data_IF_791621860973
#
_entry.id   IF_791621860973
#
_cell.length_a   1.000
_cell.length_b   1.000
_cell.length_c   1.000
_cell.angle_alpha   90.00
_cell.angle_beta   90.00
_cell.angle_gamma   90.00
#
_symmetry.space_group_name_H-M   'P 1'
#
loop_
_entity.id
_entity.type
_entity.pdbx_description
1 polymer ?
#
# COMPACT_ATOMS: atom_id res chain seq x y z
N UNK A 1 32.71 55.72 -35.42
CA UNK A 1 31.52 57.57 -35.38
C UNK A 1 30.92 56.39 -34.91
N UNK A 2 30.74 56.96 -33.41
CA UNK A 2 29.39 56.27 -32.48
C UNK A 2 27.69 56.65 -33.18
N UNK A 3 27.39 55.59 -32.62
CA UNK A 3 25.70 55.63 -32.90
C UNK A 3 25.20 57.01 -33.26
N UNK A 4 25.53 57.34 -31.63
CA UNK A 4 25.32 58.93 -31.08
C UNK A 4 25.20 59.78 -32.29
N UNK A 5 26.46 59.82 -32.50
CA UNK A 5 27.09 60.83 -33.96
C UNK A 5 26.34 61.29 -35.16
N UNK A 6 25.95 60.19 -35.63
CA UNK A 6 25.13 59.49 -36.49
C UNK A 6 23.47 59.99 -36.47
N UNK A 7 23.32 59.76 -34.85
CA UNK A 7 22.09 60.18 -35.21
C UNK A 7 21.83 61.64 -35.29
N UNK A 8 23.02 62.63 -34.58
CA UNK A 8 22.61 63.82 -34.46
C UNK A 8 22.72 64.64 -35.80
N UNK A 9 23.35 64.06 -36.65
CA UNK A 9 23.96 64.22 -38.08
C UNK A 9 22.99 63.91 -38.97
N UNK A 10 22.09 62.91 -39.44
CA UNK A 10 21.93 62.76 -40.20
C UNK A 10 19.87 62.51 -39.72
N UNK A 11 19.42 62.84 -38.82
CA UNK A 11 17.98 62.92 -38.10
C UNK A 11 16.98 61.86 -38.75
N UNK A 12 17.10 60.67 -39.51
CA UNK A 12 16.01 60.14 -40.12
C UNK A 12 16.24 59.19 -39.09
N UNK A 13 15.59 59.20 -37.85
CA UNK A 13 14.85 57.66 -37.06
C UNK A 13 13.94 57.17 -37.55
N UNK A 14 13.84 55.80 -38.54
CA UNK A 14 12.93 55.30 -39.02
C UNK A 14 12.83 54.38 -37.69
N UNK A 15 11.65 54.83 -36.83
CA UNK A 15 11.28 54.04 -35.56
C UNK A 15 11.17 52.19 -36.10
N UNK A 16 11.92 51.37 -36.01
CA UNK A 16 11.80 49.77 -36.84
C UNK A 16 11.23 49.69 -35.10
N UNK A 17 10.16 48.87 -35.61
CA UNK A 17 9.97 47.98 -34.45
C UNK A 17 10.54 47.02 -34.09
N UNK A 18 11.10 46.76 -33.18
CA UNK A 18 12.40 45.62 -32.65
C UNK A 18 10.86 44.41 -32.59
N UNK A 19 10.89 43.81 -33.06
CA UNK A 19 10.08 42.26 -32.90
C UNK A 19 11.27 41.44 -31.60
N UNK A 20 11.15 41.74 -30.42
CA UNK A 20 11.90 41.08 -29.71
C UNK A 20 10.96 39.70 -29.74
N UNK A 21 12.31 38.88 -29.33
CA UNK A 21 12.09 37.50 -29.40
C UNK A 21 11.09 36.93 -28.41
N UNK A 22 11.17 37.46 -27.12
CA UNK A 22 10.10 37.53 -26.37
C UNK A 22 8.92 37.75 -26.61
N UNK A 23 8.53 39.00 -27.28
CA UNK A 23 6.70 39.13 -28.22
C UNK A 23 6.35 37.65 -29.26
N UNK A 24 7.33 37.65 -30.14
CA UNK A 24 7.39 36.49 -31.12
C UNK A 24 6.83 35.18 -30.28
N UNK A 25 7.51 34.81 -28.94
CA UNK A 25 7.36 33.72 -28.20
C UNK A 25 6.14 33.90 -27.31
N UNK A 26 5.63 34.92 -27.11
CA UNK A 26 4.35 35.28 -26.06
C UNK A 26 2.75 34.79 -27.85
N UNK A 27 3.07 35.18 -28.43
CA UNK A 27 1.97 35.51 -29.94
C UNK A 27 2.02 33.97 -29.58
N UNK A 28 3.26 33.34 -30.49
CA UNK A 28 3.33 31.74 -30.20
C UNK A 28 2.42 30.89 -29.70
N UNK A 29 2.61 31.34 -27.92
CA UNK A 29 2.14 30.47 -26.96
C UNK A 29 0.79 30.87 -26.81
N UNK A 30 0.67 32.05 -27.16
CA UNK A 30 -1.17 32.48 -27.39
C UNK A 30 -2.05 31.40 -28.40
N UNK A 31 -1.13 31.13 -29.84
CA UNK A 31 -2.23 31.07 -31.07
C UNK A 31 -1.88 29.19 -30.47
N UNK A 32 -0.82 28.20 -29.49
CA UNK A 32 -1.26 27.11 -29.51
C UNK A 32 -2.14 27.09 -28.12
N UNK A 33 -2.49 28.19 -27.36
CA UNK A 33 -3.25 27.97 -26.51
C UNK A 33 -4.86 28.02 -27.37
N UNK A 34 -4.99 28.87 -28.35
CA UNK A 34 -6.05 28.82 -28.67
C UNK A 34 -6.51 27.58 -29.94
N UNK A 35 -5.18 27.05 -30.27
CA UNK A 35 -5.76 26.04 -31.29
C UNK A 35 -5.65 24.33 -30.35
N UNK A 36 -5.36 25.09 -28.96
CA UNK A 36 -5.86 23.48 -28.14
C UNK A 36 -7.01 23.79 -27.70
N UNK A 37 -7.51 24.37 -27.08
CA UNK A 37 -8.74 25.16 -26.90
C UNK A 37 -9.87 24.56 -28.18
N UNK A 38 -9.60 24.91 -29.36
CA UNK A 38 -10.44 24.58 -30.25
C UNK A 38 -9.96 22.83 -30.88
N UNK A 39 -9.36 22.08 -30.48
CA UNK A 39 -8.91 20.75 -30.59
C UNK A 39 -9.95 19.78 -29.50
N UNK A 40 -10.21 20.76 -28.36
CA UNK A 40 -11.14 20.17 -27.38
C UNK A 40 -12.37 20.47 -27.26
N UNK A 41 -12.62 21.49 -28.19
CA UNK A 41 -13.92 22.26 -28.35
C UNK A 41 -14.79 21.60 -29.52
N UNK A 42 -14.23 20.72 -30.36
CA UNK A 42 -14.75 20.44 -31.85
C UNK A 42 -15.01 18.33 -31.35
N UNK A 43 -15.22 18.40 -30.02
CA UNK A 43 -16.05 17.03 -29.60
C UNK A 43 -17.13 17.39 -29.07
N UNK A 44 -17.77 18.85 -29.45
CA UNK A 44 -18.93 18.59 -28.39
C UNK A 44 -20.14 19.16 -29.45
N UNK A 45 -19.46 18.47 -31.12
CA UNK A 45 -20.79 19.07 -32.28
C UNK A 45 -20.65 17.95 -33.34
N UNK A 46 -21.96 17.16 -32.94
CA UNK A 46 -22.51 16.69 -34.47
C UNK A 46 -23.41 15.44 -33.65
N UNK A 47 -24.96 15.38 -33.63
CA UNK A 47 -25.51 14.64 -32.96
C UNK A 47 -25.62 13.21 -34.50
N UNK A 48 -25.95 12.30 -34.31
CA UNK A 48 -25.87 11.02 -34.94
C UNK A 48 -25.15 10.39 -35.92
N UNK A 49 -24.90 9.71 -35.40
CA UNK A 49 -24.61 7.65 -35.56
C UNK A 49 -23.74 6.87 -35.26
N UNK A 50 -24.32 5.77 -34.83
CA UNK A 50 -24.21 4.84 -34.39
C UNK A 50 -22.23 4.16 -34.78
N UNK A 51 -21.58 4.61 -33.82
CA UNK A 51 -19.93 3.99 -33.72
C UNK A 51 -20.03 2.98 -31.77
N UNK A 52 -19.80 1.76 -32.49
CA UNK A 52 -19.68 1.10 -31.25
C UNK A 52 -18.44 1.32 -30.63
N UNK A 53 -18.55 2.35 -29.38
CA UNK A 53 -17.92 2.92 -27.90
C UNK A 53 -17.25 1.44 -27.44
N UNK A 54 -16.25 1.05 -28.08
CA UNK A 54 -15.55 0.01 -27.30
C UNK A 54 -15.40 0.76 -26.31
N UNK A 55 -15.54 0.55 -24.83
CA UNK A 55 -15.09 1.41 -23.74
C UNK A 55 -14.12 1.34 -23.01
N UNK A 56 -13.03 1.59 -24.10
CA UNK A 56 -11.54 1.42 -23.12
C UNK A 56 -11.64 2.45 -22.24
N UNK A 57 -11.91 1.84 -20.98
CA UNK A 57 -12.11 2.44 -19.55
C UNK A 57 -10.50 3.44 -19.47
N UNK A 58 -10.41 4.87 -19.96
CA UNK A 58 -9.18 5.48 -18.90
C UNK A 58 -9.12 5.07 -18.24
N UNK A 59 -7.43 4.63 -17.63
CA UNK A 59 -7.43 4.34 -16.11
C UNK A 59 -7.41 6.12 -15.41
N UNK A 60 -8.48 6.33 -14.76
CA UNK A 60 -9.06 7.36 -14.22
C UNK A 60 -7.36 7.62 -13.66
N UNK A 61 -6.44 9.04 -13.71
CA UNK A 61 -5.27 9.28 -13.11
C UNK A 61 -4.63 9.38 -11.96
N UNK A 62 -3.10 9.67 -11.85
CA UNK A 62 -2.48 9.81 -10.73
C UNK A 62 -3.17 10.06 -9.38
N UNK A 63 -4.31 11.22 -9.55
CA UNK A 63 -5.03 11.55 -8.06
C UNK A 63 -5.80 10.28 -7.86
N UNK A 64 -6.50 9.74 -8.29
CA UNK A 64 -7.73 8.82 -7.71
C UNK A 64 -6.65 7.48 -6.93
N UNK A 65 -7.19 7.42 -5.69
CA UNK A 65 -6.12 6.25 -4.91
C UNK A 65 -7.16 5.13 -5.36
N UNK A 66 -6.15 4.30 -5.34
CA UNK A 66 -6.81 2.84 -5.92
C UNK A 66 -6.44 2.07 -4.60
N UNK A 67 -7.94 1.01 -4.74
CA UNK A 67 -7.72 0.33 -3.77
C UNK A 67 -6.65 -0.94 -4.02
N UNK A 68 -5.73 -0.39 -3.23
CA UNK A 68 -4.97 -2.15 -3.14
C UNK A 68 -5.24 -3.59 -2.62
N UNK A 69 -5.78 -4.31 -3.69
CA UNK A 69 -6.01 -5.16 -3.34
C UNK A 69 -5.64 -6.26 -1.68
N UNK A 70 -6.22 -6.50 -0.77
CA UNK A 70 -5.78 -6.66 0.23
C UNK A 70 -5.17 -8.40 0.14
N UNK A 71 -3.75 -8.79 0.54
CA UNK A 71 -3.34 -9.74 0.32
C UNK A 71 -2.99 -10.63 1.59
N UNK A 72 -3.42 -11.72 1.38
CA UNK A 72 -3.96 -12.58 2.64
C UNK A 72 -2.68 -13.83 2.77
N UNK A 73 -2.48 -14.63 3.87
CA UNK A 73 -1.62 -15.45 3.71
C UNK A 73 -2.03 -16.66 3.20
N UNK A 74 -1.38 -17.78 2.34
CA UNK A 74 -2.15 -19.20 2.50
C UNK A 74 -2.09 -19.77 2.82
N UNK A 75 -2.90 -20.99 2.75
CA UNK A 75 -3.08 -21.78 4.28
C UNK A 75 -1.24 -22.42 4.15
N UNK A 76 -0.81 -22.61 3.27
CA UNK A 76 0.11 -23.30 3.18
C UNK A 76 1.38 -22.33 4.05
N UNK A 77 1.47 -21.12 3.53
CA UNK A 77 2.36 -20.18 4.69
C UNK A 77 1.98 -19.98 5.84
N UNK A 78 0.89 -20.20 6.17
CA UNK A 78 0.43 -20.57 7.69
C UNK A 78 0.77 -21.40 8.37
N UNK A 79 0.63 -22.76 7.71
CA UNK A 79 0.80 -23.59 8.10
C UNK A 79 2.34 -24.18 8.26
N UNK A 80 3.60 -23.89 7.42
CA UNK A 80 4.98 -23.59 7.50
C UNK A 80 5.35 -22.43 8.56
N UNK A 81 4.76 -21.66 8.76
CA UNK A 81 4.65 -20.86 9.95
C UNK A 81 4.53 -21.20 11.20
N UNK A 82 3.83 -21.93 11.46
CA UNK A 82 3.28 -22.21 12.52
C UNK A 82 3.98 -23.66 12.77
N UNK A 83 4.56 -24.26 12.57
CA UNK A 83 5.17 -25.03 12.21
C UNK A 83 6.38 -24.81 12.61
N UNK A 84 7.58 -24.07 12.42
CA UNK A 84 8.56 -22.66 13.00
C UNK A 84 8.16 -22.33 14.13
N UNK A 85 7.18 -21.90 14.10
CA UNK A 85 7.25 -21.49 15.60
C UNK A 85 6.83 -22.28 16.88
N UNK A 86 6.35 -23.88 16.62
CA UNK A 86 5.65 -24.18 17.40
C UNK A 86 7.25 -25.08 17.35
N UNK A 87 8.40 -24.83 17.04
CA UNK A 87 9.91 -25.89 16.70
C UNK A 87 10.66 -25.06 17.57
N UNK A 88 10.24 -23.58 17.98
CA UNK A 88 10.47 -22.80 18.66
C UNK A 88 10.36 -22.69 20.00
N UNK A 89 8.88 -23.13 20.14
CA UNK A 89 8.63 -24.02 21.61
C UNK A 89 9.11 -24.62 22.10
N UNK A 90 9.38 -26.09 21.24
CA UNK A 90 9.67 -27.20 21.32
C UNK A 90 11.31 -27.22 22.12
N UNK A 91 11.81 -26.14 20.78
CA UNK A 91 13.56 -26.13 21.42
C UNK A 91 13.67 -25.46 22.32
N UNK A 92 13.05 -24.39 22.87
CA UNK A 92 13.74 -23.48 24.01
C UNK A 92 13.75 -21.74 23.25
N UNK A 93 14.25 -22.17 21.64
CA UNK A 93 14.75 -21.14 21.28
C UNK A 93 13.97 -20.32 20.16
N UNK A 94 13.56 -19.00 20.18
CA UNK A 94 13.07 -18.80 19.41
C UNK A 94 13.25 -18.79 17.57
N UNK A 95 13.02 -18.91 16.35
CA UNK A 95 13.09 -19.05 15.36
C UNK A 95 13.04 -17.48 14.84
N UNK A 96 14.51 -17.18 14.57
CA UNK A 96 14.71 -15.79 13.70
C UNK A 96 14.13 -15.52 12.72
N UNK A 97 12.88 -14.93 12.66
CA UNK A 97 11.89 -14.59 11.47
C UNK A 97 12.50 -13.94 10.04
N UNK A 98 14.25 -13.51 10.37
CA UNK A 98 15.02 -12.87 9.39
C UNK A 98 15.52 -14.42 9.11
N UNK A 99 15.72 -15.69 9.69
CA UNK A 99 16.48 -16.63 9.56
C UNK A 99 15.23 -17.42 8.67
N UNK A 100 13.79 -17.78 9.30
CA UNK A 100 12.90 -17.83 8.57
C UNK A 100 12.09 -17.48 7.56
N UNK A 101 12.87 -16.39 6.86
CA UNK A 101 12.33 -15.85 5.43
C UNK A 101 13.61 -16.38 4.77
N UNK A 102 14.62 -16.41 5.04
CA UNK A 102 16.08 -16.95 4.25
C UNK A 102 15.44 -18.55 3.47
N UNK A 103 15.17 -19.24 5.02
CA UNK A 103 15.06 -20.97 4.59
C UNK A 103 13.56 -20.92 3.78
N UNK A 104 12.77 -20.45 3.58
CA UNK A 104 11.51 -20.43 3.35
C UNK A 104 11.38 -21.29 1.63
N UNK A 105 12.74 -20.54 0.88
CA UNK A 105 12.49 -21.04 -0.96
C UNK A 105 13.24 -22.61 -0.31
N UNK A 106 13.84 -22.48 0.33
CA UNK A 106 14.39 -24.10 0.54
C UNK A 106 13.18 -25.15 1.25
N UNK A 107 12.32 -24.64 1.68
CA UNK A 107 11.19 -25.34 2.19
C UNK A 107 10.85 -26.82 1.26
N UNK A 108 11.17 -28.03 1.70
CA UNK A 108 10.52 -29.00 0.99
C UNK A 108 9.21 -29.25 1.96
N UNK A 109 8.46 -30.11 1.04
CA UNK A 109 7.31 -30.86 1.60
C UNK A 109 6.97 -32.36 0.62
N UNK A 110 7.15 -33.37 1.20
CA UNK A 110 7.09 -34.76 0.86
C UNK A 110 8.37 -34.70 -0.75
N UNK A 111 9.20 -34.06 -0.22
CA UNK A 111 10.82 -34.20 -1.47
C UNK A 111 10.33 -33.18 -1.94
N UNK A 112 9.75 -32.66 -2.29
CA UNK A 112 9.45 -31.34 -3.21
C UNK A 112 9.51 -29.81 -2.57
N UNK A 113 9.72 -28.63 -3.61
CA UNK A 113 9.46 -27.53 -3.31
C UNK A 113 8.38 -26.89 -2.79
N UNK A 114 8.19 -26.45 -1.15
CA UNK A 114 6.82 -26.28 -0.87
C UNK A 114 6.40 -24.94 -1.20
N UNK A 115 6.83 -23.82 -1.96
CA UNK A 115 6.76 -22.53 -2.11
C UNK A 115 7.51 -21.91 -3.17
N UNK A 116 6.70 -21.12 -3.97
CA UNK A 116 6.91 -20.73 -5.39
C UNK A 116 7.72 -19.34 -5.07
N UNK A 117 8.04 -18.53 -5.84
CA UNK A 117 8.87 -17.72 -5.06
C UNK A 117 7.67 -16.01 -4.73
N UNK A 118 6.39 -16.07 -5.95
CA UNK A 118 5.47 -14.98 -5.51
C UNK A 118 5.09 -15.23 -4.10
N UNK A 119 5.19 -16.43 -3.34
CA UNK A 119 4.74 -16.76 -2.25
C UNK A 119 5.35 -16.80 -0.82
N UNK A 120 7.21 -16.20 -1.07
CA UNK A 120 8.17 -16.34 -0.44
C UNK A 120 7.59 -14.99 0.37
N UNK A 121 7.70 -15.03 1.85
CA UNK A 121 7.33 -14.02 2.64
C UNK A 121 8.83 -13.80 3.15
N UNK A 122 8.38 -11.89 3.18
CA UNK A 122 9.47 -10.63 3.59
C UNK A 122 9.94 -11.38 5.32
N UNK A 123 10.98 -11.13 6.37
CA UNK A 123 11.26 -11.16 7.50
C UNK A 123 10.33 -10.22 8.17
N UNK A 124 10.12 -9.01 7.76
CA UNK A 124 8.69 -8.31 8.47
C UNK A 124 7.40 -9.34 8.45
N UNK A 125 7.08 -9.16 7.17
CA UNK A 125 6.02 -10.16 7.14
C UNK A 125 5.54 -11.41 7.99
N UNK A 126 7.14 -12.69 8.61
CA UNK A 126 7.12 -13.56 9.25
C UNK A 126 7.26 -12.48 10.80
N UNK A 127 8.08 -11.87 11.06
CA UNK A 127 7.90 -11.35 12.49
C UNK A 127 5.97 -10.81 12.85
N UNK A 128 5.70 -9.97 11.95
CA UNK A 128 4.89 -9.69 11.83
C UNK A 128 3.70 -10.62 12.70
N UNK A 129 3.48 -11.75 11.67
CA UNK A 129 2.92 -13.34 11.71
C UNK A 129 3.36 -14.06 13.46
N UNK A 130 4.64 -13.79 13.86
CA UNK A 130 4.83 -14.45 15.26
C UNK A 130 4.44 -13.69 15.97
N UNK A 131 4.62 -12.25 15.86
CA UNK A 131 4.10 -11.19 17.21
C UNK A 131 2.62 -11.50 17.21
N UNK A 132 1.54 -12.03 16.27
CA UNK A 132 0.20 -12.13 16.46
C UNK A 132 -0.09 -13.44 16.82
N UNK A 133 0.68 -14.51 16.51
CA UNK A 133 0.77 -15.68 17.19
C UNK A 133 0.94 -15.88 19.09
N UNK A 134 2.28 -15.00 18.96
CA UNK A 134 2.26 -15.02 20.38
C UNK A 134 1.28 -14.48 20.88
N UNK A 135 1.20 -13.42 20.67
CA UNK A 135 -0.16 -12.62 21.58
C UNK A 135 -1.56 -13.51 21.91
N UNK A 136 -1.69 -14.19 20.19
CA UNK A 136 -2.94 -15.31 20.98
C UNK A 136 -2.98 -16.44 21.72
N UNK A 137 -1.65 -16.87 22.00
CA UNK A 137 -1.15 -17.90 22.86
C UNK A 137 -1.14 -17.24 23.92
N UNK A 138 -1.12 -16.34 24.12
CA UNK A 138 -0.93 -15.69 25.65
C UNK A 138 -2.18 -15.67 25.76
N UNK A 139 -3.04 -15.23 25.21
CA UNK A 139 -4.58 -14.71 25.16
C UNK A 139 -5.24 -15.90 25.54
N UNK A 140 -5.00 -17.07 24.77
CA UNK A 140 -5.60 -18.58 25.35
C UNK A 140 -5.25 -18.65 26.85
N UNK A 141 -3.75 -18.80 27.12
CA UNK A 141 -3.44 -19.44 27.80
C UNK A 141 -4.24 -18.09 29.33
N UNK A 142 -3.89 -16.61 29.27
CA UNK A 142 -4.93 -15.95 30.19
C UNK A 142 -6.26 -16.48 30.45
N UNK A 143 -7.05 -16.88 29.16
CA UNK A 143 -8.46 -16.79 28.95
C UNK A 143 -8.63 -18.36 30.32
N UNK A 144 -8.02 -19.30 29.44
CA UNK A 144 -7.81 -20.60 30.70
C UNK A 144 -7.65 -20.93 31.93
N UNK A 145 -6.45 -19.67 32.20
CA UNK A 145 -5.83 -19.19 33.23
C UNK A 145 -7.04 -18.53 34.64
N UNK A 146 -7.75 -17.67 34.09
CA UNK A 146 -9.20 -16.60 34.26
C UNK A 146 -10.76 -17.95 34.73
N UNK A 147 -10.88 -18.90 33.67
CA UNK A 147 -11.34 -19.34 33.76
C UNK A 147 -11.38 -20.60 34.90
N UNK A 148 -10.49 -21.32 34.82
CA UNK A 148 -9.75 -21.92 36.02
C UNK A 148 -10.02 -21.01 37.74
N UNK A 149 -9.55 -20.02 37.73
CA UNK A 149 -9.30 -19.32 38.50
C UNK A 149 -11.23 -18.79 39.08
N UNK A 150 -11.46 -18.70 38.21
CA UNK A 150 -13.00 -18.48 38.68
C UNK A 150 -13.83 -19.37 38.88
N UNK A 151 -13.67 -20.91 38.48
CA UNK A 151 -13.90 -22.05 38.88
C UNK A 151 -13.46 -22.49 40.57
N UNK A 152 -12.14 -22.76 40.43
CA UNK A 152 -11.37 -22.30 41.95
C UNK A 152 -12.01 -21.41 42.84
N UNK A 153 -12.73 -20.53 42.41
CA UNK A 153 -13.18 -19.27 43.57
C UNK A 153 -14.88 -19.50 43.61
N UNK A 154 -15.61 -20.27 42.95
CA UNK A 154 -16.79 -20.71 42.85
C UNK A 154 -17.19 -21.86 43.99
N UNK A 155 -15.98 -23.08 43.84
CA UNK A 155 -15.69 -23.45 44.76
C UNK A 155 -16.04 -23.29 46.54
N UNK A 156 -15.05 -22.60 46.37
CA UNK A 156 -14.45 -22.14 47.71
C UNK A 156 -16.00 -21.25 48.32
N UNK A 157 -16.66 -20.43 47.25
CA UNK A 157 -18.17 -19.82 47.86
C UNK A 157 -18.93 -20.61 47.72
N UNK A 158 -18.68 -22.00 47.16
CA UNK A 158 -20.17 -22.83 47.37
C UNK A 158 -19.73 -23.81 48.88
N UNK A 159 -19.05 -24.21 49.46
CA UNK A 159 -17.87 -24.34 50.58
C UNK A 159 -18.49 -23.70 51.73
N UNK A 160 -17.98 -22.43 51.59
CA UNK A 160 -18.42 -21.49 52.58
C UNK A 160 -20.28 -21.37 53.01
N UNK A 161 -20.81 -21.07 51.78
CA UNK A 161 -22.43 -21.20 52.03
C UNK A 161 -22.63 -22.20 52.48
N UNK A 162 -21.70 -23.50 52.43
CA UNK A 162 -22.57 -24.30 53.21
C UNK A 162 -22.42 -24.06 54.28
N UNK A 163 -21.15 -24.35 54.80
CA UNK A 163 -20.86 -23.93 56.21
C UNK A 163 -21.55 -23.17 57.27
N UNK A 164 -22.40 -21.77 56.33
CA UNK A 164 -22.72 -20.79 57.20
C UNK A 164 -24.19 -21.47 57.30
N UNK A 165 -24.92 -22.01 56.04
CA UNK A 165 -25.68 -23.11 56.53
C UNK A 165 -26.18 -23.85 57.21
N UNK A 166 -25.01 -24.52 57.54
CA UNK A 166 -25.37 -25.90 58.50
C UNK A 166 -24.82 -24.86 60.16
N UNK A 167 -24.98 -23.38 59.86
CA UNK A 167 -24.62 -23.14 61.49
C UNK A 167 -25.77 -22.08 62.10
N UNK A 168 -27.12 -22.13 61.28
CA UNK A 168 -28.57 -21.87 61.64
C UNK A 168 -29.24 -23.40 61.57
#
# INVERSE_FOLDING_TARGET
>A
MASLENHLLLGDCSVRSEKKLLDKCKTMYQDKLDKLVHVNNKTLDSDDANTSIVSQTEERGWALKTKKPKVFFTKDQKQYLIEKFNLGKVTGNKEDPAQVSRDMPYALQDGKKRFNREHYLTAGQVASFFSRLAMKDRKGDNQDAEDFRAASADRKLFSLREKVLSQV
#
